data_IF_770629830930
#
_entry.id   IF_770629830930
#
_cell.length_a   1.000
_cell.length_b   1.000
_cell.length_c   1.000
_cell.angle_alpha   90.00
_cell.angle_beta   90.00
_cell.angle_gamma   90.00
#
_symmetry.space_group_name_H-M   'P 1'
#
loop_
_entity.id
_entity.type
_entity.pdbx_description
1 polymer ?
#
# COMPACT_ATOMS: atom_id res chain seq x y z
N UNK A 1 0.24 -12.47 -9.25
CA UNK A 1 1.48 -11.18 -8.69
C UNK A 1 0.26 -10.05 -8.28
N UNK A 2 0.04 -9.10 -7.21
CA UNK A 2 -1.03 -8.56 -6.64
C UNK A 2 -0.72 -6.75 -7.33
N UNK A 3 -1.06 -6.38 -7.50
CA UNK A 3 -1.28 -4.60 -7.42
C UNK A 3 -1.48 -3.85 -6.92
N UNK A 4 -1.96 -4.47 -5.07
CA UNK A 4 -1.74 -3.75 -4.38
C UNK A 4 -1.81 -4.56 -3.02
N UNK A 5 -1.51 -4.25 -1.78
CA UNK A 5 -1.60 -5.04 -0.65
C UNK A 5 -2.07 -4.35 0.81
N UNK A 6 -2.09 -4.73 1.76
CA UNK A 6 -2.37 -3.78 2.90
C UNK A 6 -2.70 -4.04 4.50
N UNK A 7 -2.65 -3.80 5.53
CA UNK A 7 -3.14 -4.58 6.54
C UNK A 7 -4.22 -3.66 7.06
N UNK A 8 -5.44 -3.95 7.14
CA UNK A 8 -6.78 -3.43 8.30
C UNK A 8 -6.82 -4.31 9.71
N UNK A 9 -6.81 -3.80 10.05
CA UNK A 9 -6.93 -4.07 11.66
C UNK A 9 -6.05 -5.25 12.09
N UNK A 10 -5.13 -5.75 11.34
CA UNK A 10 -4.29 -7.12 11.32
C UNK A 10 -4.86 -7.95 10.44
N UNK A 11 -5.59 -8.01 9.35
CA UNK A 11 -6.20 -8.85 8.14
C UNK A 11 -5.21 -8.50 7.48
N UNK A 12 -4.49 -9.06 6.59
CA UNK A 12 -4.04 -8.83 5.00
C UNK A 12 -4.84 -8.51 3.54
N UNK A 13 -4.91 -7.86 2.92
CA UNK A 13 -5.16 -7.73 1.87
C UNK A 13 -4.65 -7.64 0.59
N UNK A 14 -4.89 -8.22 -0.33
CA UNK A 14 -4.24 -8.24 -1.51
C UNK A 14 -5.40 -8.54 -2.61
N UNK A 15 -4.51 -7.33 -3.55
CA UNK A 15 -5.31 -6.88 -4.73
C UNK A 15 -4.85 -7.00 -6.11
N UNK A 16 -5.88 -8.10 -6.67
CA UNK A 16 -5.48 -7.60 -8.32
C UNK A 16 -6.40 -7.92 -9.42
N UNK A 17 -6.43 -6.82 -10.08
CA UNK A 17 -8.11 -6.78 -11.04
C UNK A 17 -8.41 -6.26 -10.47
N UNK A 18 -9.76 -7.10 -10.80
CA UNK A 18 -10.79 -6.71 -9.88
C UNK A 18 -11.11 -7.24 -8.67
N UNK A 19 -10.50 -7.77 -7.86
CA UNK A 19 -10.77 -8.91 -6.68
C UNK A 19 -9.59 -8.60 -5.99
N UNK A 20 -10.11 -9.25 -4.89
CA UNK A 20 -9.17 -8.81 -3.54
C UNK A 20 -8.98 -10.30 -2.72
N UNK A 21 -8.25 -10.69 -1.87
CA UNK A 21 -8.04 -11.97 -1.11
C UNK A 21 -8.12 -10.89 0.18
N UNK A 22 -8.19 -11.57 1.39
CA UNK A 22 -8.10 -11.29 2.50
C UNK A 22 -7.69 -12.45 3.10
N UNK A 23 -6.56 -12.47 3.93
CA UNK A 23 -6.17 -13.88 4.64
C UNK A 23 -6.51 -13.16 6.44
N UNK A 24 -7.17 -13.82 7.04
CA UNK A 24 -7.62 -13.65 8.46
C UNK A 24 -6.19 -13.69 9.09
N UNK A 25 -6.43 -13.11 10.46
CA UNK A 25 -5.88 -13.09 11.37
C UNK A 25 -5.95 -13.94 12.69
N UNK A 26 -7.20 -14.28 12.71
CA UNK A 26 -8.12 -15.37 13.57
C UNK A 26 -7.97 -17.01 12.96
N UNK A 27 -7.79 -17.18 11.68
CA UNK A 27 -7.88 -18.38 11.34
C UNK A 27 -7.29 -18.86 10.04
N UNK A 28 -6.78 -19.88 9.84
CA UNK A 28 -6.29 -20.05 8.59
C UNK A 28 -7.04 -19.98 7.40
N UNK A 29 -7.42 -18.71 6.29
CA UNK A 29 -7.79 -19.25 5.40
C UNK A 29 -8.00 -17.90 4.58
N UNK A 30 -7.92 -18.20 3.30
CA UNK A 30 -8.01 -16.39 2.09
C UNK A 30 -9.59 -16.86 1.74
N UNK A 31 -10.34 -15.46 1.86
CA UNK A 31 -11.49 -15.60 1.22
C UNK A 31 -11.04 -14.61 0.03
N UNK A 32 -11.83 -14.93 -1.38
CA UNK A 32 -11.90 -14.18 -1.98
C UNK A 32 -13.17 -13.17 -2.89
N UNK A 33 -13.12 -12.00 -3.10
CA UNK A 33 -14.08 -11.12 -3.30
C UNK A 33 -13.96 -10.05 -4.22
N UNK A 34 -15.17 -10.15 -5.15
CA UNK A 34 -14.81 -8.92 -5.84
C UNK A 34 -15.16 -7.31 -5.18
N UNK A 35 -14.15 -6.45 -5.96
CA UNK A 35 -13.50 -5.20 -4.94
C UNK A 35 -15.10 -4.02 -4.86
N UNK A 36 -15.71 -4.25 -5.83
CA UNK A 36 -16.66 -3.42 -6.27
C UNK A 36 -18.19 -4.01 -5.59
N UNK A 37 -17.78 -5.11 -5.54
CA UNK A 37 -19.24 -5.75 -4.72
C UNK A 37 -19.05 -5.35 -3.19
N UNK A 38 -17.68 -5.14 -2.31
CA UNK A 38 -17.33 -4.53 -1.09
C UNK A 38 -17.15 -2.90 -1.21
N UNK A 39 -16.79 -2.50 -2.44
CA UNK A 39 -16.62 -1.13 -2.26
C UNK A 39 -17.02 -0.17 -3.20
N UNK A 40 -18.39 0.00 -3.37
CA UNK A 40 -19.15 0.62 -4.64
C UNK A 40 -18.60 1.70 -5.66
N UNK A 41 -18.21 1.79 -6.36
CA UNK A 41 -17.56 2.77 -7.22
C UNK A 41 -16.40 2.86 -7.02
N UNK A 42 -15.39 1.54 -6.71
CA UNK A 42 -14.13 1.45 -6.68
C UNK A 42 -13.64 -0.26 -7.47
N UNK A 43 -13.37 -0.15 -8.76
CA UNK A 43 -13.34 -0.84 -9.75
C UNK A 43 -12.18 -1.97 -9.59
N UNK A 44 -11.07 -1.09 -9.15
CA UNK A 44 -9.48 -1.39 -9.19
C UNK A 44 -8.72 -0.85 -8.19
N UNK A 45 -7.67 -1.28 -7.57
CA UNK A 45 -6.61 -0.89 -6.42
C UNK A 45 -5.19 -0.84 -7.03
N UNK A 46 -4.59 0.09 -6.92
CA UNK A 46 -3.25 0.69 -7.96
C UNK A 46 -2.43 0.31 -6.37
N UNK A 47 -2.91 1.08 -5.38
CA UNK A 47 -1.98 0.97 -4.12
C UNK A 47 -3.29 1.10 -2.85
N UNK A 48 -2.79 0.64 -1.91
CA UNK A 48 -3.65 0.79 -0.66
C UNK A 48 -2.54 1.10 0.10
N UNK A 49 -3.79 1.46 1.69
CA UNK A 49 -2.58 1.50 2.97
C UNK A 49 -3.79 1.73 4.32
N UNK A 50 -3.22 2.04 5.52
CA UNK A 50 -4.67 1.85 6.19
C UNK A 50 -4.05 2.97 6.94
N UNK A 51 -4.71 3.94 7.76
CA UNK A 51 -4.27 4.75 8.94
C UNK A 51 -5.46 5.03 9.77
N UNK A 52 -5.40 4.75 11.07
CA UNK A 52 -6.36 4.98 12.12
C UNK A 52 -7.48 3.77 11.32
N UNK A 53 -8.99 4.25 11.46
CA UNK A 53 -9.51 3.36 11.17
C UNK A 53 -10.01 3.60 9.95
N UNK A 54 -9.37 4.32 8.68
CA UNK A 54 -10.02 3.88 7.48
C UNK A 54 -8.65 3.20 6.62
N UNK A 55 -9.46 2.74 5.71
CA UNK A 55 -8.19 1.92 4.61
C UNK A 55 -8.33 3.36 3.50
N UNK A 56 -7.39 3.17 2.42
CA UNK A 56 -6.91 4.60 1.53
C UNK A 56 -6.69 3.62 0.29
N UNK A 57 -7.51 3.85 -1.12
CA UNK A 57 -7.25 3.11 -1.62
C UNK A 57 -6.75 3.61 -3.34
N UNK A 58 -6.31 3.77 -3.94
CA UNK A 58 -6.14 4.27 -5.29
C UNK A 58 -5.66 3.87 -6.48
N UNK A 59 -6.61 4.36 -7.42
CA UNK A 59 -6.80 4.20 -8.92
C UNK A 59 -6.45 5.44 -9.64
N UNK A 60 -5.76 5.34 -10.43
CA UNK A 60 -5.13 5.87 -11.40
C UNK A 60 -4.70 7.32 -10.86
N UNK A 61 -5.65 8.54 -10.63
CA UNK A 61 -5.33 10.06 -9.99
C UNK A 61 -6.39 10.00 -9.21
N UNK A 62 -6.82 8.80 -8.82
CA UNK A 62 -7.69 9.47 -7.78
C UNK A 62 -7.54 9.00 -6.69
N UNK A 63 -8.12 8.75 -5.12
CA UNK A 63 -8.04 7.93 -4.53
C UNK A 63 -9.50 7.77 -3.57
N UNK A 64 -9.60 6.67 -2.74
CA UNK A 64 -11.11 6.43 -1.71
C UNK A 64 -10.47 6.53 -0.16
N UNK A 65 -11.05 7.23 0.69
CA UNK A 65 -11.41 6.83 2.10
C UNK A 65 -12.56 5.94 2.46
N UNK A 66 -11.88 4.27 3.06
CA UNK A 66 -13.09 3.39 2.99
C UNK A 66 -12.94 3.17 4.88
N UNK A 67 -13.92 3.25 5.23
CA UNK A 67 -14.24 2.86 6.62
C UNK A 67 -15.32 1.53 6.65
N UNK A 68 -14.68 -0.38 6.90
CA UNK A 68 -14.79 -1.25 6.91
C UNK A 68 -15.25 -0.96 4.71
N UNK A 69 -16.63 -1.19 5.09
CA UNK A 69 -17.37 -1.27 3.48
C UNK A 69 -17.74 0.05 3.40
N UNK A 70 -17.57 1.14 3.47
CA UNK A 70 -18.35 2.35 3.83
C UNK A 70 -17.38 2.97 2.76
N UNK A 71 -17.82 3.98 1.65
CA UNK A 71 -16.64 4.50 1.11
C UNK A 71 -17.12 5.69 1.44
N UNK A 72 -16.67 6.92 1.82
CA UNK A 72 -16.80 8.13 2.53
C UNK A 72 -17.30 9.00 1.70
N UNK A 73 -18.40 9.90 2.15
CA UNK A 73 -18.34 10.71 1.25
C UNK A 73 -17.90 12.06 0.91
N UNK A 74 -17.43 12.64 -0.44
CA UNK A 74 -17.01 13.37 -0.53
C UNK A 74 -15.86 12.72 -1.81
N UNK A 75 -16.12 11.49 -1.80
CA UNK A 75 -14.83 10.71 -2.48
C UNK A 75 -15.43 10.04 -3.83
N UNK A 76 -14.71 10.02 -5.03
CA UNK A 76 -12.76 9.68 -5.21
C UNK A 76 -12.52 11.11 -4.81
N UNK A 77 -11.20 11.90 -4.30
CA UNK A 77 -10.19 12.63 -4.71
C UNK A 77 -9.55 12.74 -5.41
N UNK A 78 -9.08 13.50 -5.95
CA UNK A 78 -7.55 13.62 -7.30
C UNK A 78 -6.66 13.70 -6.19
N UNK A 79 -5.47 13.29 -6.86
CA UNK A 79 -4.35 12.36 -5.88
C UNK A 79 -3.74 14.70 -5.44
N UNK A 80 -3.47 15.45 -5.90
CA UNK A 80 -3.35 16.62 -5.54
C UNK A 80 -4.01 16.65 -4.32
N UNK A 81 -4.83 16.52 -3.69
CA UNK A 81 -5.19 16.76 -2.39
C UNK A 81 -4.16 16.29 -1.65
N UNK A 82 -3.45 15.33 -1.87
CA UNK A 82 -2.91 14.58 -0.68
C UNK A 82 -1.27 15.62 -1.33
N UNK A 83 -1.30 16.47 -2.29
CA UNK A 83 -0.07 17.14 -2.77
C UNK A 83 1.17 16.38 -3.62
N UNK A 84 0.71 15.86 -4.10
CA UNK A 84 1.14 15.55 -5.37
C UNK A 84 1.24 16.67 -6.98
N UNK A 85 2.49 16.24 -7.94
CA UNK A 85 2.42 17.26 -8.80
C UNK A 85 1.24 16.45 -9.76
N UNK A 86 0.96 17.39 -10.93
CA UNK A 86 -0.10 16.68 -11.95
C UNK A 86 0.56 15.75 -12.52
N UNK A 87 1.98 15.87 -12.88
CA UNK A 87 3.06 14.78 -13.28
C UNK A 87 3.37 13.65 -12.89
N UNK A 88 2.47 13.25 -11.15
CA UNK A 88 1.89 12.40 -10.97
C UNK A 88 0.68 11.91 -10.98
N UNK A 89 0.46 10.78 -12.19
CA UNK A 89 -0.59 10.33 -12.69
C UNK A 89 -1.22 8.96 -12.11
N UNK A 90 -0.45 8.57 -10.86
CA UNK A 90 -0.54 7.27 -10.32
C UNK A 90 0.16 7.07 -9.34
N UNK A 91 -0.29 6.04 -8.00
CA UNK A 91 0.61 5.66 -7.03
C UNK A 91 0.54 3.89 -6.78
N UNK A 92 1.85 3.14 -7.09
CA UNK A 92 2.12 1.88 -7.49
C UNK A 92 2.21 1.42 -6.34
N UNK A 93 2.75 1.96 -4.85
CA UNK A 93 2.64 1.40 -3.62
C UNK A 93 2.45 2.37 -2.52
N UNK A 94 1.87 2.13 -1.48
CA UNK A 94 1.31 2.92 -0.49
C UNK A 94 2.17 1.99 0.94
N UNK A 95 2.26 2.66 1.84
CA UNK A 95 2.60 1.69 3.53
C UNK A 95 2.69 3.07 4.12
N UNK A 96 1.84 2.65 5.47
CA UNK A 96 1.80 3.67 6.62
C UNK A 96 2.71 2.84 7.59
N UNK A 97 4.03 3.74 8.33
CA UNK A 97 4.62 3.71 9.04
C UNK A 97 4.55 4.51 10.29
N UNK A 98 3.75 3.33 11.51
CA UNK A 98 3.33 3.60 12.29
C UNK A 98 3.50 4.70 13.31
N UNK A 99 4.98 3.85 13.64
CA UNK A 99 5.98 4.68 14.77
C UNK A 99 6.40 5.96 13.97
N UNK A 100 6.67 6.64 13.03
CA UNK A 100 7.19 7.88 11.93
C UNK A 100 5.49 8.43 12.45
N UNK A 101 4.49 7.65 12.06
CA UNK A 101 3.28 8.60 11.56
C UNK A 101 3.53 8.95 10.10
N UNK A 102 4.08 8.31 8.97
CA UNK A 102 4.31 9.05 7.91
C UNK A 102 3.45 7.91 7.00
N UNK A 103 2.97 8.31 5.63
CA UNK A 103 2.80 7.07 4.81
C UNK A 103 3.61 7.49 3.88
N UNK A 104 3.87 6.12 3.35
CA UNK A 104 5.21 6.20 1.91
C UNK A 104 3.89 6.10 0.85
N UNK A 105 4.70 7.02 0.01
CA UNK A 105 3.50 6.76 -1.40
C UNK A 105 5.22 6.13 -2.73
N UNK A 106 4.81 5.47 -3.00
CA UNK A 106 5.88 5.09 -4.59
C UNK A 106 5.18 5.15 -5.75
N UNK A 107 6.22 6.03 -6.18
CA UNK A 107 5.76 5.89 -7.71
C UNK A 107 7.00 6.20 -8.48
N UNK A 108 6.95 5.07 -9.78
CA UNK A 108 7.77 4.74 -10.65
C UNK A 108 9.09 4.21 -9.65
N UNK A 109 10.03 5.18 -9.84
CA UNK A 109 11.47 5.09 -9.31
C UNK A 109 12.19 5.70 -7.76
N UNK A 110 11.08 6.00 -7.26
CA UNK A 110 10.60 7.90 -6.18
C UNK A 110 9.82 6.78 -5.42
N UNK A 111 9.89 8.32 -3.91
CA UNK A 111 8.76 7.99 -3.19
C UNK A 111 8.96 8.62 -2.31
N UNK A 112 7.38 9.17 -1.93
CA UNK A 112 7.03 10.56 -1.21
C UNK A 112 6.93 9.81 0.51
N UNK A 113 7.26 11.19 1.12
CA UNK A 113 6.93 10.80 2.48
C UNK A 113 5.56 11.83 2.71
N UNK A 114 4.39 11.38 3.17
CA UNK A 114 3.47 12.41 3.51
C UNK A 114 2.87 12.22 5.40
N UNK A 115 3.52 13.27 5.53
CA UNK A 115 2.95 13.54 7.01
C UNK A 115 1.75 13.66 7.14
N UNK A 116 1.10 12.56 8.44
CA UNK A 116 -0.20 12.32 8.89
C UNK A 116 -0.97 13.33 9.81
N UNK A 117 -0.15 13.82 10.36
CA UNK A 117 -0.34 15.10 11.27
C UNK A 117 -0.40 16.07 10.80
N UNK A 118 0.38 16.45 10.30
CA UNK A 118 0.13 17.78 8.93
C UNK A 118 -0.33 18.14 8.02
N UNK A 119 -1.43 17.02 7.25
CA UNK A 119 -1.71 16.21 6.04
C UNK A 119 -0.67 17.26 4.82
N UNK A 120 0.18 16.72 4.88
CA UNK A 120 1.24 17.36 3.42
C UNK A 120 2.40 16.89 3.27
N UNK A 121 2.61 16.33 2.15
CA UNK A 121 4.06 16.18 1.82
C UNK A 121 5.40 16.35 2.89
N UNK A 122 6.37 15.81 3.58
CA UNK A 122 7.75 16.34 4.17
C UNK A 122 8.36 16.90 2.88
N UNK A 123 9.36 18.27 3.31
CA UNK A 123 10.21 18.90 2.53
C UNK A 123 11.48 17.72 2.29
N UNK A 124 11.97 18.18 0.97
CA UNK A 124 13.21 17.33 0.71
C UNK A 124 12.68 15.71 -0.46
N UNK A 125 11.43 15.71 -0.62
CA UNK A 125 11.07 14.62 -1.84
C UNK A 125 10.24 14.97 -2.69
N UNK A 126 10.16 14.02 -3.79
CA UNK A 126 10.53 12.58 -3.88
C UNK A 126 12.14 12.28 -4.08
N UNK A 127 12.10 11.25 -3.29
CA UNK A 127 13.38 10.42 -3.39
C UNK A 127 13.39 9.12 -3.85
N UNK A 128 14.81 8.99 -4.33
CA UNK A 128 14.66 7.65 -4.82
C UNK A 128 14.81 6.55 -4.08
N UNK A 129 14.36 5.37 -4.24
CA UNK A 129 14.04 4.04 -3.79
C UNK A 129 15.36 3.42 -3.60
N UNK A 130 15.99 3.06 -4.42
CA UNK A 130 17.24 2.47 -4.45
C UNK A 130 18.47 3.16 -3.59
N UNK A 131 18.50 4.38 -3.65
CA UNK A 131 18.79 5.33 -2.26
C UNK A 131 18.79 4.96 -1.05
N UNK A 132 17.55 5.46 -0.55
CA UNK A 132 17.05 5.57 0.88
C UNK A 132 16.43 4.43 1.32
N UNK A 133 16.29 3.12 0.60
CA UNK A 133 15.68 2.17 1.15
C UNK A 133 16.77 0.91 0.49
N UNK A 134 17.53 0.72 0.47
CA UNK A 134 18.81 -0.18 0.45
C UNK A 134 18.23 -1.88 0.45
N UNK A 135 18.27 -2.28 -0.85
CA UNK A 135 17.75 -4.03 -1.02
C UNK A 135 16.52 -4.07 -1.17
N UNK A 136 15.62 -3.06 -1.72
CA UNK A 136 14.07 -2.66 -2.04
C UNK A 136 14.13 -2.64 -3.53
N UNK A 137 15.05 -1.95 -3.98
CA UNK A 137 15.38 -2.63 -5.15
C UNK A 137 15.01 -0.59 -5.74
N UNK A 138 14.43 -0.79 -7.20
CA UNK A 138 14.25 0.34 -8.23
C UNK A 138 13.02 0.67 -7.99
N UNK A 139 12.03 -0.51 -7.95
CA UNK A 139 10.51 0.02 -7.95
C UNK A 139 9.65 -0.62 -6.59
N UNK A 140 8.37 -0.30 -6.48
CA UNK A 140 7.41 -1.08 -5.78
C UNK A 140 6.66 -1.31 -6.36
N UNK A 141 5.86 -2.66 -6.13
CA UNK A 141 4.05 -2.65 -7.58
C UNK A 141 3.62 -2.98 -5.93
N UNK A 142 3.91 -3.01 -4.53
CA UNK A 142 2.77 -3.37 -3.63
C UNK A 142 3.87 -3.28 -1.94
N UNK A 143 3.16 -2.62 -1.31
CA UNK A 143 3.78 -2.51 0.03
C UNK A 143 2.74 -2.90 1.28
N UNK A 144 3.05 -3.24 2.46
CA UNK A 144 2.38 -3.64 3.69
C UNK A 144 3.24 -3.38 4.51
N UNK A 145 2.70 -3.06 5.52
CA UNK A 145 2.90 -3.57 6.98
C UNK A 145 2.52 -4.68 7.89
N UNK A 146 3.69 -6.00 8.25
CA UNK A 146 3.04 -6.96 8.83
C UNK A 146 3.62 -6.99 9.84
N UNK A 147 2.88 -7.08 11.21
CA UNK A 147 3.79 -6.82 12.79
C UNK A 147 4.52 -5.71 12.53
N UNK A 148 6.18 -5.78 12.64
CA UNK A 148 7.33 -4.82 12.88
C UNK A 148 7.74 -4.70 11.51
N UNK A 149 7.28 -5.26 10.54
CA UNK A 149 8.31 -5.09 9.31
C UNK A 149 7.21 -4.69 8.55
N UNK A 150 7.89 -3.70 7.12
CA UNK A 150 7.51 -3.68 5.83
C UNK A 150 7.58 -4.51 4.81
N UNK A 151 6.68 -5.22 4.34
CA UNK A 151 6.67 -6.01 2.98
C UNK A 151 6.80 -4.94 1.85
N UNK A 152 7.77 -5.44 0.86
CA UNK A 152 8.11 -4.09 -0.44
C UNK A 152 8.07 -5.58 -1.31
N UNK A 153 6.84 -5.60 -2.39
CA UNK A 153 6.73 -6.65 -3.52
C UNK A 153 7.53 -6.08 -4.79
N UNK A 154 8.48 -6.29 -5.74
CA UNK A 154 8.73 -6.36 -7.11
C UNK A 154 8.89 -7.83 -8.10
N UNK A 155 7.98 -7.50 -8.70
CA UNK A 155 8.10 -8.67 -10.05
C UNK A 155 7.64 -9.59 -8.49
N UNK A 156 8.45 -11.11 -8.98
CA UNK A 156 8.03 -12.40 -8.19
C UNK A 156 8.89 -11.86 -7.03
N UNK A 157 9.64 -11.36 -6.83
CA UNK A 157 10.07 -11.08 -5.44
C UNK A 157 9.56 -10.45 -4.54
N UNK A 158 9.42 -10.66 -3.23
CA UNK A 158 9.41 -9.56 -1.80
C UNK A 158 10.18 -9.72 -0.73
N UNK A 159 10.31 -8.42 -0.54
CA UNK A 159 11.57 -8.16 0.81
C UNK A 159 10.76 -8.31 2.07
N UNK A 160 11.61 -8.75 2.89
CA UNK A 160 10.71 -8.11 4.37
C UNK A 160 11.92 -7.31 4.71
N UNK A 161 11.71 -6.23 5.44
CA UNK A 161 12.49 -4.80 5.32
C UNK A 161 12.06 -4.69 6.71
N UNK A 162 13.40 -4.01 7.46
CA UNK A 162 13.33 -3.29 8.59
C UNK A 162 13.61 -1.73 8.63
N UNK A 163 12.16 -1.32 8.14
CA UNK A 163 12.22 0.28 8.34
C UNK A 163 13.02 0.94 9.56
N UNK A 164 13.73 0.92 10.57
CA UNK A 164 14.25 1.64 11.53
C UNK A 164 15.98 1.55 11.38
N UNK A 165 16.27 0.13 10.86
CA UNK A 165 17.62 -0.64 10.66
C UNK A 165 18.20 -0.03 9.31
N UNK A 166 17.19 -0.12 8.54
CA UNK A 166 17.14 0.48 7.01
C UNK A 166 18.11 -1.27 6.43
N UNK A 167 17.40 -1.94 6.53
CA UNK A 167 17.80 -3.12 5.87
C UNK A 167 17.04 -4.15 5.99
N UNK A 168 17.49 -5.20 4.40
CA UNK A 168 16.17 -6.04 4.37
C UNK A 168 16.59 -7.25 5.48
N UNK A 169 15.65 -8.11 5.65
CA UNK A 169 15.68 -8.96 6.54
C UNK A 169 15.94 -10.30 6.07
N UNK A 170 15.13 -10.78 5.06
CA UNK A 170 15.43 -11.56 3.90
C UNK A 170 13.96 -11.64 2.78
N UNK A 171 14.38 -12.12 1.52
CA UNK A 171 14.09 -12.28 0.58
C UNK A 171 13.15 -13.64 0.20
N UNK A 172 11.66 -13.59 -0.21
CA UNK A 172 11.03 -14.41 0.05
C UNK A 172 9.99 -14.46 -1.90
N UNK A 173 9.89 -15.73 -2.38
CA UNK A 173 8.97 -15.56 -3.10
C UNK A 173 7.44 -14.96 -2.45
N UNK A 174 6.63 -14.28 -3.51
CA UNK A 174 5.27 -13.75 -3.35
C UNK A 174 3.97 -14.58 -3.26
N UNK A 175 4.34 -16.07 -3.53
CA UNK A 175 3.11 -16.59 -3.32
C UNK A 175 2.84 -17.45 -1.89
N UNK A 176 3.86 -17.30 -0.94
CA UNK A 176 3.58 -17.90 0.12
C UNK A 176 2.50 -17.18 1.09
N UNK A 177 2.05 -16.64 0.96
CA UNK A 177 0.90 -15.68 1.82
C UNK A 177 -0.42 -16.52 1.13
N UNK A 178 -0.62 -16.71 0.41
CA UNK A 178 -1.92 -17.43 -0.31
C UNK A 178 -2.27 -18.85 0.09
N UNK A 179 -1.65 -19.47 0.86
CA UNK A 179 -1.73 -20.56 0.97
C UNK A 179 -1.73 -21.67 -0.12
N UNK A 180 -1.01 -21.32 -1.38
CA UNK A 180 -0.71 -21.94 -2.37
C UNK A 180 0.29 -22.74 -2.37
N UNK A 181 -0.20 -24.07 -1.93
CA UNK A 181 0.70 -25.51 -2.17
C UNK A 181 1.54 -25.59 -3.49
#
# INVERSE_FOLDING_TARGET
MFDAATSIKGNLYFFKDKYFWKKSRFWDGVSMRRIGSVWPGVERVDAAYAYKNSAFFFEGNQYWEVRRTIVMSGYPKPLSDLGFPSSVTKVDAAVHVSFKRRTLFFVRDKYWSYNEKRRRMDGGYPRFIYKDLPGVGYRVDAAFQNRAYLYFTYGSRQVEYHYRRRRVIRTLLNNGWMDCD
#
